data_IF_107206029493
#
_entry.id   IF_107206029493
#
_cell.length_a   1.000
_cell.length_b   1.000
_cell.length_c   1.000
_cell.angle_alpha   90.00
_cell.angle_beta   90.00
_cell.angle_gamma   90.00
#
_symmetry.space_group_name_H-M   'P 1'
#
loop_
_entity.id
_entity.type
_entity.pdbx_description
1 polymer ?
#
# COMPACT_ATOMS: atom_id res chain seq x y z
N UNK A 1 13.81 -10.86 9.11
CA UNK A 1 14.45 -11.99 8.61
C UNK A 1 14.84 -12.22 7.73
N UNK A 2 14.35 -11.84 6.35
CA UNK A 2 14.49 -11.64 4.84
C UNK A 2 15.15 -10.73 4.44
N UNK A 3 14.52 -9.62 4.55
CA UNK A 3 15.75 -8.52 4.33
C UNK A 3 17.23 -8.43 4.37
N UNK A 4 17.56 -8.99 5.82
CA UNK A 4 19.06 -9.15 5.97
C UNK A 4 19.91 -10.65 5.45
N UNK A 5 18.95 -11.56 4.96
CA UNK A 5 19.10 -12.90 3.97
C UNK A 5 19.86 -12.54 2.79
N UNK A 6 19.17 -11.25 2.25
CA UNK A 6 19.54 -10.86 0.64
C UNK A 6 20.72 -9.68 0.86
N UNK A 7 21.73 -10.73 0.25
CA UNK A 7 22.45 -9.93 -0.25
C UNK A 7 22.68 -8.66 -1.37
N UNK A 8 21.88 -7.65 -0.51
CA UNK A 8 21.77 -6.20 -1.12
C UNK A 8 23.19 -5.85 -1.21
N UNK A 9 23.58 -4.87 -2.07
CA UNK A 9 24.96 -3.84 -2.21
C UNK A 9 24.92 -3.06 -0.87
N UNK A 10 25.50 -3.27 0.05
CA UNK A 10 25.78 -2.39 1.45
C UNK A 10 25.62 -0.71 0.78
N UNK A 11 24.56 -0.19 1.24
CA UNK A 11 24.58 0.89 1.18
C UNK A 11 24.72 1.92 2.20
N UNK A 12 25.05 3.41 2.28
CA UNK A 12 24.59 4.08 3.31
C UNK A 12 23.55 4.03 3.89
N UNK A 13 24.14 4.17 5.95
CA UNK A 13 22.80 3.74 6.79
C UNK A 13 21.43 3.97 6.40
N UNK A 14 21.63 5.35 5.95
CA UNK A 14 20.89 6.38 5.85
C UNK A 14 19.47 5.60 4.73
N UNK A 15 20.09 5.46 3.99
CA UNK A 15 19.08 4.83 2.53
C UNK A 15 18.82 3.24 3.27
N UNK A 16 19.42 2.70 3.84
CA UNK A 16 19.23 1.42 4.43
C UNK A 16 17.65 1.86 5.46
N UNK A 17 18.34 2.77 6.35
CA UNK A 17 16.72 2.82 7.34
C UNK A 17 15.29 3.27 6.70
N UNK A 18 15.82 4.24 5.49
CA UNK A 18 14.50 4.89 4.43
C UNK A 18 14.12 3.27 3.84
N UNK A 19 14.53 2.56 3.14
CA UNK A 19 13.93 1.30 2.54
C UNK A 19 13.57 0.77 4.08
N UNK A 20 13.99 -0.23 4.37
CA UNK A 20 13.49 -0.33 5.54
C UNK A 20 12.06 0.30 6.39
N UNK A 21 11.62 1.57 6.26
CA UNK A 21 10.81 2.23 6.97
C UNK A 21 10.01 2.06 5.55
N UNK A 22 10.51 2.09 4.53
CA UNK A 22 9.14 1.99 3.41
C UNK A 22 8.95 0.67 3.41
N UNK A 23 9.37 -0.86 3.40
CA UNK A 23 9.39 -1.78 3.50
C UNK A 23 7.76 -2.61 4.90
N UNK A 24 8.38 -1.53 5.26
CA UNK A 24 7.21 -1.50 7.02
C UNK A 24 6.51 -0.86 6.60
N UNK A 25 6.03 0.15 6.11
CA UNK A 25 4.64 0.90 5.52
C UNK A 25 4.15 -0.28 4.44
N UNK A 26 4.86 -0.60 3.52
CA UNK A 26 4.04 -1.78 2.77
C UNK A 26 3.57 -2.94 3.01
N UNK A 27 4.21 -2.99 4.25
CA UNK A 27 3.70 -4.31 5.49
C UNK A 27 2.34 -3.95 5.84
N UNK A 28 2.19 -2.92 6.71
CA UNK A 28 1.13 -2.35 7.46
C UNK A 28 0.37 -2.16 6.50
N UNK A 29 0.48 -1.21 5.10
CA UNK A 29 -0.61 -1.73 4.05
C UNK A 29 -1.12 -3.05 4.08
N UNK A 30 -0.32 -3.93 3.53
CA UNK A 30 -0.84 -5.41 3.34
C UNK A 30 -1.32 -6.04 4.81
N UNK A 31 -1.54 -5.75 5.67
CA UNK A 31 -2.00 -6.09 7.10
C UNK A 31 -3.62 -5.49 6.59
N UNK A 32 -3.44 -4.36 6.27
CA UNK A 32 -5.50 -3.90 6.32
C UNK A 32 -6.02 -4.69 5.47
N UNK A 33 -5.99 -5.98 4.50
CA UNK A 33 -6.68 -6.59 3.99
C UNK A 33 -7.57 -7.75 4.93
N UNK A 34 -6.46 -7.96 5.73
CA UNK A 34 -6.93 -9.02 7.09
C UNK A 34 -7.39 -8.03 8.45
N UNK A 35 -7.26 -7.05 8.69
CA UNK A 35 -8.11 -5.97 9.41
C UNK A 35 -9.46 -6.21 8.77
N UNK A 36 -10.61 -6.56 8.28
CA UNK A 36 -11.97 -6.79 7.72
C UNK A 36 -12.68 -7.51 8.85
N UNK A 37 -14.07 -7.42 8.49
CA UNK A 37 -15.49 -7.95 9.22
C UNK A 37 -15.21 -9.85 8.96
N UNK A 38 -14.71 -10.05 7.76
CA UNK A 38 -14.78 -11.61 7.76
C UNK A 38 -13.38 -12.19 8.36
N UNK A 39 -12.47 -11.19 9.26
CA UNK A 39 -11.93 -12.00 9.80
C UNK A 39 -12.85 -12.27 11.57
N UNK A 40 -13.36 -13.17 11.14
CA UNK A 40 -14.54 -13.48 12.46
C UNK A 40 -13.93 -13.79 13.54
N UNK A 41 -13.17 -14.30 13.49
CA UNK A 41 -12.10 -14.49 14.95
C UNK A 41 -11.64 -13.06 15.90
N UNK A 42 -10.94 -12.35 14.61
CA UNK A 42 -10.64 -11.44 15.16
C UNK A 42 -11.30 -10.50 15.32
N UNK A 43 -12.76 -10.20 14.63
CA UNK A 43 -13.72 -9.47 15.09
C UNK A 43 -14.80 -9.92 16.71
N UNK A 44 -14.60 -11.30 17.02
CA UNK A 44 -15.10 -11.94 18.06
C UNK A 44 -14.03 -11.01 18.95
N UNK A 45 -12.78 -11.40 19.26
CA UNK A 45 -11.87 -10.72 20.28
C UNK A 45 -11.48 -9.75 20.66
N UNK A 46 -12.03 -8.79 19.75
CA UNK A 46 -11.48 -7.19 19.98
C UNK A 46 -12.94 -6.48 19.64
N UNK A 47 -13.94 -6.61 18.98
CA UNK A 47 -15.00 -6.35 18.39
C UNK A 47 -14.69 -5.18 17.02
N UNK A 48 -15.79 -4.87 16.28
CA UNK A 48 -15.29 -4.69 14.72
C UNK A 48 -15.32 -3.34 14.65
N UNK A 49 -15.53 -2.41 15.99
CA UNK A 49 -15.79 -0.76 16.44
C UNK A 49 -13.94 -0.97 16.45
N UNK A 50 -13.17 -1.42 16.98
CA UNK A 50 -12.06 -1.44 17.21
C UNK A 50 -11.16 -2.17 16.59
N UNK A 51 -11.29 -2.78 15.37
CA UNK A 51 -11.33 -3.16 14.00
C UNK A 51 -10.89 -2.33 13.27
N UNK A 52 -12.18 -1.35 13.06
CA UNK A 52 -12.39 -0.27 11.92
C UNK A 52 -11.11 1.03 12.91
N UNK A 53 -11.14 1.35 14.27
CA UNK A 53 -10.62 2.14 14.88
C UNK A 53 -8.38 1.78 14.35
N UNK A 54 -8.48 0.49 14.53
CA UNK A 54 -6.61 0.05 14.07
C UNK A 54 -6.66 0.44 12.64
N UNK A 55 -7.87 0.02 12.32
CA UNK A 55 -7.78 0.10 9.93
C UNK A 55 -7.19 1.58 9.78
N UNK A 56 -8.27 2.56 10.69
CA UNK A 56 -7.60 3.80 10.24
C UNK A 56 -6.07 4.37 10.76
N UNK A 57 -6.29 3.71 12.27
CA UNK A 57 -4.73 4.40 12.91
C UNK A 57 -3.48 3.58 11.98
N UNK A 58 -3.55 2.19 11.68
CA UNK A 58 -2.65 1.73 10.87
C UNK A 58 -2.30 2.51 9.07
N UNK A 59 -4.04 2.55 9.06
CA UNK A 59 -4.14 3.44 7.73
C UNK A 59 -3.03 5.28 7.81
N UNK A 60 -3.31 5.74 8.72
CA UNK A 60 -2.50 7.08 8.40
C UNK A 60 -1.02 6.88 8.58
N UNK A 61 -0.57 5.85 9.85
CA UNK A 61 0.93 4.94 9.76
C UNK A 61 1.48 4.93 8.47
N UNK A 62 0.87 4.02 7.71
CA UNK A 62 1.35 3.23 6.38
C UNK A 62 1.44 4.39 5.26
N UNK A 63 0.09 5.56 5.23
CA UNK A 63 0.11 6.60 4.18
C UNK A 63 1.00 7.53 4.82
N UNK A 64 1.62 8.20 5.38
CA UNK A 64 2.34 8.52 6.10
C UNK A 64 3.81 8.07 5.32
N UNK A 65 3.85 7.15 5.78
CA UNK A 65 5.10 6.52 5.18
C UNK A 65 5.52 6.24 3.45
N UNK A 66 4.01 5.93 3.10
CA UNK A 66 4.05 5.55 1.26
C UNK A 66 4.08 7.10 0.70
N UNK A 67 3.52 7.99 1.03
CA UNK A 67 3.54 9.05 0.65
C UNK A 67 4.66 9.76 0.78
N UNK A 68 5.44 9.91 1.60
CA UNK A 68 7.14 10.26 1.71
C UNK A 68 7.58 9.25 1.30
N UNK A 69 7.59 8.02 0.44
CA UNK A 69 8.59 7.22 -0.03
C UNK A 69 9.45 8.02 -1.17
N UNK A 70 8.81 8.68 -2.25
CA UNK A 70 9.82 9.13 -3.54
C UNK A 70 10.36 10.46 -2.99
N UNK A 71 10.58 10.87 -1.69
CA UNK A 71 11.22 11.90 -1.00
C UNK A 71 12.26 11.35 -0.14
N UNK A 72 11.77 9.75 0.30
CA UNK A 72 13.00 9.07 0.87
C UNK A 72 13.98 8.51 -0.61
N UNK A 73 13.88 8.81 -1.34
CA UNK A 73 15.09 8.05 -2.79
C UNK A 73 15.69 9.82 -3.22
N UNK A 74 14.90 10.80 -2.77
CA UNK A 74 15.59 12.11 -3.18
C UNK A 74 16.71 12.39 -1.84
N UNK A 75 16.48 12.05 -0.77
CA UNK A 75 17.06 12.75 0.29
C UNK A 75 18.00 12.02 0.53
N UNK A 76 18.45 11.11 0.50
CA UNK A 76 20.06 10.73 0.25
C UNK A 76 21.06 11.18 -0.98
N UNK A 77 20.18 11.69 -1.96
CA UNK A 77 21.49 12.21 -3.15
C UNK A 77 21.40 13.63 -2.77
N UNK A 78 21.01 14.52 -1.61
CA UNK A 78 21.64 15.30 -1.10
C UNK A 78 23.52 15.44 -0.56
N UNK A 79 23.17 14.38 -0.14
CA UNK A 79 24.69 13.37 0.30
C UNK A 79 25.95 12.58 -0.51
N UNK A 80 25.23 12.94 -1.18
CA UNK A 80 25.64 11.60 -2.23
C UNK A 80 26.29 13.03 -3.59
N UNK A 81 27.28 12.84 -3.51
CA UNK A 81 27.81 14.09 -5.03
C UNK A 81 27.78 13.73 -6.32
N UNK A 82 26.75 12.77 -6.67
CA UNK A 82 27.05 12.22 -7.99
C UNK A 82 26.10 13.01 -8.82
N UNK A 83 25.14 13.39 -8.21
CA UNK A 83 23.80 13.88 -8.95
C UNK A 83 23.43 15.31 -8.03
N UNK A 84 22.79 16.67 -8.93
CA UNK A 84 22.32 17.67 -8.09
C UNK A 84 20.70 16.88 -7.37
N UNK A 85 20.19 17.43 -6.46
CA UNK A 85 19.14 17.08 -6.13
C UNK A 85 18.21 17.37 -6.53
N UNK A 86 18.09 18.64 -7.14
CA UNK A 86 17.39 19.14 -8.24
C UNK A 86 16.80 18.48 -9.60
N UNK A 87 17.97 18.16 -10.33
CA UNK A 87 17.77 16.87 -11.00
C UNK A 87 17.66 15.72 -10.69
N UNK A 88 17.62 14.95 -9.69
CA UNK A 88 17.57 13.94 -9.10
C UNK A 88 16.09 13.87 -8.92
N UNK A 89 15.25 14.89 -9.17
CA UNK A 89 13.65 15.32 -8.77
C UNK A 89 13.29 15.54 -9.84
N UNK A 90 13.63 15.97 -10.99
CA UNK A 90 13.36 16.38 -11.87
C UNK A 90 13.40 14.76 -12.96
N UNK A 91 14.15 14.49 -12.78
CA UNK A 91 14.29 13.04 -13.05
C UNK A 91 13.14 11.77 -12.88
N UNK A 92 13.07 12.60 -11.30
CA UNK A 92 11.64 11.43 -10.78
C UNK A 92 10.41 11.42 -11.88
N UNK A 93 10.23 12.43 -11.44
CA UNK A 93 8.75 13.52 -12.35
C UNK A 93 8.80 13.14 -14.20
N UNK A 94 9.67 13.29 -14.38
CA UNK A 94 10.03 13.38 -16.02
C UNK A 94 10.57 11.87 -16.49
N UNK A 95 10.82 11.26 -16.18
CA UNK A 95 11.37 9.83 -16.54
C UNK A 95 10.56 8.92 -17.00
N UNK A 96 10.01 8.53 -17.59
CA UNK A 96 9.18 7.36 -17.63
C UNK A 96 9.61 5.84 -18.67
N UNK A 97 11.14 5.81 -18.45
CA UNK A 97 11.82 5.38 -18.89
C UNK A 97 11.53 3.91 -18.66
N UNK A 98 11.07 3.27 -17.56
CA UNK A 98 10.41 1.97 -17.18
C UNK A 98 9.33 1.64 -16.55
N UNK A 99 9.00 0.40 -17.07
CA UNK A 99 7.34 -0.30 -16.84
C UNK A 99 7.43 0.08 -15.09
N UNK A 100 8.70 -0.33 -14.76
CA UNK A 100 9.02 -0.01 -12.71
C UNK A 100 8.05 1.40 -12.40
N UNK A 101 8.50 2.35 -13.26
CA UNK A 101 8.66 3.58 -12.75
C UNK A 101 7.04 4.14 -13.12
N UNK A 102 6.66 3.57 -14.64
CA UNK A 102 4.91 3.87 -14.91
C UNK A 102 4.11 3.00 -14.06
N UNK A 103 4.47 1.91 -13.29
CA UNK A 103 3.40 1.14 -12.43
C UNK A 103 3.46 1.79 -10.96
N UNK A 104 4.82 2.91 -10.41
CA UNK A 104 4.78 3.12 -9.01
C UNK A 104 3.94 4.52 -9.35
N UNK A 105 4.26 5.48 -10.66
CA UNK A 105 3.36 6.43 -10.88
C UNK A 105 1.49 5.79 -10.49
N UNK A 106 1.42 4.76 -11.33
CA UNK A 106 0.10 4.41 -11.08
C UNK A 106 -0.12 4.25 -9.91
N UNK A 107 0.64 3.25 -9.15
CA UNK A 107 0.09 2.96 -7.62
C UNK A 107 0.00 4.59 -7.14
N UNK A 108 1.04 5.01 -7.24
CA UNK A 108 1.07 6.35 -6.77
C UNK A 108 -0.07 7.37 -6.48
N UNK A 109 -0.62 7.23 -7.66
CA UNK A 109 -1.69 8.08 -7.85
C UNK A 109 -3.43 7.65 -7.72
N UNK A 110 -3.38 5.80 -7.63
CA UNK A 110 -4.24 5.60 -6.68
C UNK A 110 -4.26 5.54 -5.39
N UNK A 111 -3.15 5.50 -4.81
CA UNK A 111 -3.28 6.43 -3.77
C UNK A 111 -3.78 7.20 -3.60
N UNK A 112 -3.25 8.25 -4.08
CA UNK A 112 -3.76 9.67 -3.75
C UNK A 112 -4.99 10.07 -3.95
N UNK A 113 -6.13 9.28 -4.83
CA UNK A 113 -7.40 8.98 -5.17
C UNK A 113 -7.70 8.15 -3.82
N UNK A 114 -7.77 6.90 -3.05
CA UNK A 114 -7.79 6.64 -2.15
C UNK A 114 -7.71 7.38 -0.72
N UNK A 115 -6.80 7.95 -0.42
CA UNK A 115 -6.57 9.14 0.70
C UNK A 115 -7.75 10.51 0.33
N UNK A 116 -8.06 10.70 -0.72
CA UNK A 116 -8.84 11.79 -0.91
C UNK A 116 -10.41 11.75 -0.94
N UNK A 117 -10.13 10.37 -1.75
CA UNK A 117 -11.84 9.87 -1.41
C UNK A 117 -12.09 9.19 -0.13
N UNK A 118 -11.42 8.84 0.47
CA UNK A 118 -11.66 8.20 2.01
C UNK A 118 -11.92 9.54 3.38
N UNK A 119 -10.92 10.69 2.99
CA UNK A 119 -10.69 11.90 4.03
C UNK A 119 -12.40 12.73 4.02
N UNK A 120 -11.38 12.81 2.00
CA UNK A 120 -13.23 14.05 1.64
C UNK A 120 -13.94 13.57 1.28
N UNK A 121 -14.48 12.06 2.07
CA UNK A 121 -15.89 11.56 1.53
C UNK A 121 -17.24 12.59 1.70
N UNK A 122 -17.40 12.92 2.69
CA UNK A 122 -18.50 13.76 3.43
C UNK A 122 -18.40 15.36 2.28
N UNK A 123 -17.44 15.59 1.89
CA UNK A 123 -16.92 17.05 0.97
C UNK A 123 -17.51 16.78 0.04
N UNK A 124 -17.60 15.33 -0.47
CA UNK A 124 -17.24 15.04 -1.98
C UNK A 124 -18.75 14.57 -2.74
N UNK A 125 -19.55 14.68 -1.27
CA UNK A 125 -21.09 14.03 -1.31
C UNK A 125 -21.39 12.67 -1.91
N UNK A 126 -19.87 11.63 -1.35
CA UNK A 126 -20.10 10.04 -1.93
C UNK A 126 -21.71 9.20 -0.73
N UNK A 127 -22.40 8.75 -1.35
CA UNK A 127 -22.86 7.92 -1.23
C UNK A 127 -22.02 6.59 -0.72
N UNK A 128 -22.30 5.91 0.73
CA UNK A 128 -21.39 4.79 0.99
C UNK A 128 -21.51 3.31 0.05
N UNK A 129 -22.22 3.62 -0.86
CA UNK A 129 -22.16 2.54 -1.90
C UNK A 129 -21.22 3.07 -2.82
N UNK A 130 -20.93 4.04 -3.40
CA UNK A 130 -20.04 4.91 -4.42
C UNK A 130 -18.71 4.55 -3.70
N UNK A 131 -18.59 5.30 -2.72
CA UNK A 131 -17.37 5.35 -2.13
C UNK A 131 -16.79 3.76 -1.68
N UNK A 132 -17.57 2.89 -0.97
CA UNK A 132 -16.86 1.48 -0.90
C UNK A 132 -16.96 0.54 -2.15
N UNK A 133 -17.14 1.42 -3.40
CA UNK A 133 -17.03 0.58 -4.66
C UNK A 133 -15.67 1.29 -5.26
N UNK A 134 -15.48 2.66 -5.12
CA UNK A 134 -14.33 3.62 -5.24
C UNK A 134 -13.02 3.05 -4.49
N UNK A 135 -13.88 2.96 -3.46
CA UNK A 135 -12.13 2.61 -2.60
C UNK A 135 -11.84 0.83 -2.60
N UNK A 136 -12.64 -0.12 -2.83
CA UNK A 136 -12.35 -1.32 -3.22
C UNK A 136 -11.66 -1.52 -4.51
N UNK A 137 -12.15 -0.86 -5.69
CA UNK A 137 -11.29 -0.77 -6.93
C UNK A 137 -9.97 0.12 -6.91
N UNK A 138 -9.89 1.07 -6.35
CA UNK A 138 -8.41 1.82 -6.19
C UNK A 138 -7.17 0.82 -5.09
N UNK A 139 -8.08 0.79 -4.12
CA UNK A 139 -7.22 -0.73 -3.91
C UNK A 139 -6.75 -1.57 -4.48
N UNK A 140 -7.56 -2.57 -5.22
CA UNK A 140 -7.32 -3.25 -5.96
C UNK A 140 -6.03 -2.57 -6.59
N UNK A 141 -6.65 -1.43 -7.88
CA UNK A 141 -5.48 -1.11 -9.16
C UNK A 141 -3.97 -1.06 -7.92
N UNK A 142 -4.24 0.15 -7.09
CA UNK A 142 -3.06 0.25 -6.27
C UNK A 142 -2.19 -1.26 -6.00
N UNK A 143 -3.00 -2.29 -5.56
CA UNK A 143 -2.19 -3.19 -5.11
C UNK A 143 -1.29 -4.25 -6.06
N UNK A 144 -1.75 -4.46 -6.82
CA UNK A 144 -1.34 -4.92 -7.79
C UNK A 144 -0.55 -4.10 -8.99
N UNK A 145 -0.83 -2.76 -8.45
CA UNK A 145 0.41 -2.40 -9.91
C UNK A 145 1.60 -1.62 -8.32
N UNK A 146 1.83 -1.49 -7.20
CA UNK A 146 2.64 -1.16 -6.31
C UNK A 146 3.26 -2.58 -5.97
N UNK A 147 3.00 -3.69 -6.02
CA UNK A 147 3.26 -4.99 -5.96
C UNK A 147 4.25 -5.40 -7.38
N UNK A 148 3.98 -4.94 -8.23
CA UNK A 148 4.52 -5.32 -9.23
C UNK A 148 5.84 -4.09 -9.87
N UNK A 149 5.55 -3.36 -9.18
CA UNK A 149 6.57 -1.90 -9.14
C UNK A 149 7.68 -2.22 -8.46
N UNK A 150 7.72 -2.74 -6.96
CA UNK A 150 8.59 -2.83 -6.43
C UNK A 150 9.61 -4.50 -6.72
N UNK A 151 8.52 -5.63 -7.60
CA UNK A 151 9.12 -6.88 -8.50
C UNK A 151 10.30 -6.12 -9.30
N UNK A 152 9.34 -5.27 -9.94
CA UNK A 152 10.06 -4.89 -11.56
C UNK A 152 11.60 -4.25 -11.12
N UNK A 153 11.40 -3.38 -10.44
CA UNK A 153 12.63 -2.72 -9.88
C UNK A 153 13.50 -2.87 -8.98
N UNK A 154 13.39 -4.52 -8.60
CA UNK A 154 13.78 -5.40 -8.12
C UNK A 154 15.22 -5.04 -7.12
N UNK A 155 15.24 -4.00 -6.27
CA UNK A 155 16.36 -3.25 -5.64
C UNK A 155 16.22 -3.62 -4.51
N UNK A 156 15.06 -4.00 -3.76
CA UNK A 156 15.17 -5.01 -2.44
C UNK A 156 13.92 -5.63 -2.43
N UNK A 157 14.09 -6.25 -3.32
CA UNK A 157 13.56 -7.83 -3.91
C UNK A 157 14.12 -9.09 -4.59
N UNK A 158 14.68 -9.88 -3.98
CA UNK A 158 15.14 -11.33 -4.14
C UNK A 158 14.12 -12.53 -4.38
N UNK A 159 13.98 -13.48 -4.67
CA UNK A 159 13.22 -14.45 -5.49
C UNK A 159 12.33 -14.49 -4.05
N UNK A 160 13.17 -14.76 -3.04
CA UNK A 160 12.22 -15.82 -2.00
C UNK A 160 11.41 -14.51 -1.20
N UNK A 161 11.66 -12.89 -1.55
CA UNK A 161 10.96 -11.91 -0.68
C UNK A 161 9.57 -11.67 -1.60
N UNK A 162 10.19 -11.86 -3.16
CA UNK A 162 8.80 -11.80 -4.16
C UNK A 162 7.91 -12.56 -3.83
N UNK A 163 8.00 -13.92 -4.05
CA UNK A 163 7.12 -15.08 -4.01
C UNK A 163 6.61 -14.95 -2.37
N UNK A 164 7.31 -14.49 -1.22
CA UNK A 164 6.64 -14.06 0.28
C UNK A 164 5.17 -13.19 0.22
N UNK A 165 5.86 -11.55 -0.44
CA UNK A 165 4.77 -10.99 -0.88
C UNK A 165 3.69 -11.20 -1.39
N UNK A 166 4.09 -11.48 -2.54
CA UNK A 166 3.08 -12.11 -4.11
C UNK A 166 2.24 -13.00 -2.93
N UNK A 167 2.44 -14.53 -2.46
CA UNK A 167 1.55 -14.70 -1.77
C UNK A 167 0.60 -13.89 -0.66
N UNK A 168 0.94 -13.80 0.23
CA UNK A 168 0.44 -12.34 1.41
C UNK A 168 -0.58 -11.25 0.43
N UNK A 169 0.04 -10.91 -0.37
CA UNK A 169 -0.93 -9.81 -1.61
C UNK A 169 -1.84 -10.85 -2.23
N UNK A 170 -1.66 -12.40 -2.65
CA UNK A 170 -2.78 -12.55 -3.40
C UNK A 170 -4.20 -13.15 -2.41
N UNK A 171 -3.51 -13.58 -1.37
CA UNK A 171 -4.46 -14.09 0.24
C UNK A 171 -5.25 -12.56 0.69
N UNK A 172 -4.36 -11.31 0.46
CA UNK A 172 -4.91 -10.23 1.17
C UNK A 172 -6.02 -9.87 -0.15
N UNK A 173 -5.81 -9.95 -1.27
CA UNK A 173 -7.13 -9.91 -2.94
C UNK A 173 -8.38 -10.87 -2.56
N UNK A 174 -7.80 -11.89 -1.88
CA UNK A 174 -8.64 -12.96 -1.84
C UNK A 174 -9.80 -12.23 -0.73
N UNK A 175 -9.71 -12.08 0.20
CA UNK A 175 -10.06 -11.64 1.45
C UNK A 175 -11.00 -9.89 0.94
N UNK A 176 -10.08 -9.48 0.13
CA UNK A 176 -11.08 -8.34 -0.64
C UNK A 176 -11.88 -8.14 -0.99
N UNK A 177 -12.00 -9.67 -2.30
CA UNK A 177 -13.07 -9.97 -3.36
C UNK A 177 -13.97 -10.81 -2.29
N UNK A 178 -13.54 -11.40 -1.66
CA UNK A 178 -14.65 -12.13 -0.70
C UNK A 178 -15.24 -10.81 0.35
N UNK A 179 -15.04 -10.12 0.57
CA UNK A 179 -15.99 -9.16 1.58
C UNK A 179 -17.13 -8.14 -0.09
N UNK A 180 -16.50 -8.10 -0.93
CA UNK A 180 -17.03 -7.70 -2.23
C UNK A 180 -18.16 -8.13 -2.81
N UNK A 181 -17.91 -9.90 -3.25
CA UNK A 181 -18.85 -10.73 -3.55
C UNK A 181 -19.77 -11.31 -2.80
N UNK A 182 -19.29 -11.75 -1.15
CA UNK A 182 -20.23 -12.34 -0.35
C UNK A 182 -20.89 -11.08 0.27
N UNK A 183 -22.22 -10.69 -0.29
CA UNK A 183 -23.26 -9.90 0.52
C UNK A 183 -23.74 -10.60 2.02
N UNK A 184 -23.20 -10.25 3.02
CA UNK A 184 -23.66 -10.57 4.03
C UNK A 184 -25.30 -10.58 4.07
N UNK A 185 -25.40 -11.69 4.32
CA UNK A 185 -27.14 -12.30 3.77
C UNK A 185 -27.61 -11.91 5.50
N UNK A 186 -28.14 -10.83 5.49
CA UNK A 186 -28.86 -10.47 7.16
C UNK A 186 -29.66 -8.96 6.66
N UNK A 187 -30.38 -9.17 5.45
CA UNK A 187 -31.09 -8.38 5.08
C UNK A 187 -32.46 -8.68 4.15
N UNK A 188 -32.45 -10.43 4.37
CA UNK A 188 -33.58 -10.42 4.10
C UNK A 188 -34.58 -11.06 4.87
N UNK A 189 -34.89 -11.25 6.17
CA UNK A 189 -35.50 -11.76 7.26
C UNK A 189 -35.95 -10.39 7.99
N UNK A 190 -36.36 -9.16 7.57
CA UNK A 190 -37.44 -8.46 8.11
C UNK A 190 -38.47 -7.86 7.81
N UNK A 191 -39.05 -8.67 5.98
CA UNK A 191 -40.18 -8.50 5.36
C UNK A 191 -40.64 -9.69 5.01
N UNK A 192 -41.00 -10.36 6.08
CA UNK A 192 -41.90 -10.90 5.85
C UNK A 192 -43.06 -11.03 7.17
#
# INVERSE_FOLDING_TARGET
MLYYISEFPRRNSLKEILSITTIVGFTLLVSQFFSTRMNRKLVKDIRMVNVLKIHKIVGYVFISILLLHPFFIIVPKFFDNTVTPTDAFYRLITTFSSAGVILGLIAYTSMVILIITSFCRFKLNLSYRIWRSLHGYFTLLFIVTATWHVINIGRHSNTSFSIYYLLIVVSGIFYLLKTYFFKTSKNEKINK
#
